data_IF_736474182223
#
_entry.id   IF_736474182223
#
_cell.length_a   1.000
_cell.length_b   1.000
_cell.length_c   1.000
_cell.angle_alpha   90.00
_cell.angle_beta   90.00
_cell.angle_gamma   90.00
#
_symmetry.space_group_name_H-M   'P 1'
#
loop_
_entity.id
_entity.type
_entity.pdbx_description
1 polymer ?
#
# COMPACT_ATOMS: atom_id res chain seq x y z
N UNK A 1 19.56 -9.41 -4.18
CA UNK A 1 18.99 -10.12 -3.04
C UNK A 1 17.37 -9.96 -3.31
N UNK A 2 17.11 -11.14 -3.57
CA UNK A 2 15.24 -11.25 -4.14
C UNK A 2 14.60 -10.76 -2.75
N UNK A 3 13.85 -10.30 -3.05
CA UNK A 3 13.05 -10.23 -1.62
C UNK A 3 11.72 -11.27 -1.32
N UNK A 4 12.22 -12.08 -0.21
CA UNK A 4 11.71 -12.97 0.46
C UNK A 4 10.36 -12.72 0.59
N UNK A 5 9.43 -13.28 0.13
CA UNK A 5 8.00 -12.57 0.63
C UNK A 5 7.48 -13.51 1.39
N UNK A 6 7.84 -14.89 1.47
CA UNK A 6 7.54 -16.22 2.55
C UNK A 6 7.57 -15.44 3.87
N UNK A 7 8.95 -15.40 4.21
CA UNK A 7 9.81 -14.99 5.05
C UNK A 7 8.48 -13.08 5.22
N UNK A 8 8.20 -12.27 4.68
CA UNK A 8 7.45 -10.86 4.69
C UNK A 8 6.05 -12.00 5.20
N UNK A 9 5.85 -12.33 4.73
CA UNK A 9 4.16 -13.16 4.89
C UNK A 9 4.54 -13.65 6.75
N UNK A 10 5.07 -14.21 7.05
CA UNK A 10 5.16 -15.08 8.28
C UNK A 10 5.56 -13.71 9.06
N UNK A 11 5.96 -13.03 9.05
CA UNK A 11 6.58 -11.43 9.57
C UNK A 11 5.25 -10.78 9.83
N UNK A 12 4.20 -10.54 9.54
CA UNK A 12 3.08 -9.74 9.00
C UNK A 12 2.18 -11.01 9.45
N UNK A 13 1.98 -11.67 9.38
CA UNK A 13 1.05 -13.21 10.20
C UNK A 13 1.63 -12.75 12.10
N UNK A 14 2.87 -12.77 12.40
CA UNK A 14 2.87 -12.52 13.60
C UNK A 14 2.70 -10.86 14.26
N UNK A 15 2.61 -10.15 13.45
CA UNK A 15 2.00 -9.01 14.01
C UNK A 15 1.15 -8.33 13.59
N UNK A 16 0.13 -9.68 12.93
CA UNK A 16 -1.46 -8.55 12.02
C UNK A 16 -2.16 -8.29 13.35
N UNK A 17 -2.57 -6.56 12.97
CA UNK A 17 -3.09 -5.53 13.62
C UNK A 17 -4.87 -6.23 13.75
N UNK A 18 -6.05 -5.74 14.77
CA UNK A 18 -7.14 -5.65 13.94
C UNK A 18 -7.26 -5.00 13.06
N UNK A 19 -8.03 -5.35 12.03
CA UNK A 19 -8.11 -4.81 11.02
C UNK A 19 -9.28 -5.23 10.35
N UNK A 20 -10.36 -4.37 9.41
CA UNK A 20 -11.61 -5.15 8.61
C UNK A 20 -10.59 -6.10 7.25
N UNK A 21 -9.48 -5.77 7.22
CA UNK A 21 -8.75 -6.63 6.21
C UNK A 21 -8.24 -8.31 6.97
N UNK A 22 -8.51 -8.85 5.97
CA UNK A 22 -8.09 -10.34 6.24
C UNK A 22 -6.66 -10.14 6.24
N UNK A 23 -5.49 -11.19 6.92
CA UNK A 23 -4.61 -11.40 6.52
C UNK A 23 -4.26 -11.61 5.13
N UNK A 24 -4.15 -12.50 4.28
CA UNK A 24 -4.62 -12.69 2.92
C UNK A 24 -4.93 -11.75 1.89
N UNK A 25 -6.13 -10.75 2.51
CA UNK A 25 -6.07 -9.30 1.52
C UNK A 25 -5.05 -8.50 2.08
N UNK A 26 -4.64 -8.08 3.18
CA UNK A 26 -3.44 -7.17 3.31
C UNK A 26 -2.28 -7.85 2.55
N UNK A 27 -2.21 -9.09 2.32
CA UNK A 27 -0.93 -9.66 1.82
C UNK A 27 -0.82 -9.96 0.32
N UNK A 28 -2.03 -9.97 -0.08
CA UNK A 28 -2.37 -9.31 -1.36
C UNK A 28 -1.65 -8.29 -2.01
N UNK A 29 -2.29 -6.90 -1.49
CA UNK A 29 -1.99 -5.55 -1.30
C UNK A 29 -0.17 -5.57 -1.55
N UNK A 30 0.43 -5.98 -0.55
CA UNK A 30 1.60 -6.23 -0.54
C UNK A 30 2.24 -6.90 -1.73
N UNK A 31 1.88 -8.12 -2.29
CA UNK A 31 2.53 -8.46 -2.87
C UNK A 31 2.33 -7.61 -4.95
N UNK A 32 0.95 -7.14 -4.42
CA UNK A 32 0.99 -6.51 -5.73
C UNK A 32 1.68 -5.28 -5.75
N UNK A 33 2.06 -4.56 -4.66
CA UNK A 33 2.83 -3.63 -4.66
C UNK A 33 4.60 -4.34 -5.23
N UNK A 34 5.03 -4.75 -4.52
CA UNK A 34 6.36 -5.52 -4.40
C UNK A 34 6.18 -5.87 -5.72
N UNK A 35 5.49 -6.56 -6.67
CA UNK A 35 5.57 -7.09 -8.08
C UNK A 35 5.74 -5.83 -9.01
N UNK A 36 4.87 -4.79 -9.08
CA UNK A 36 5.45 -3.40 -9.68
C UNK A 36 6.40 -3.03 -9.36
N UNK A 37 6.58 -2.42 -8.13
CA UNK A 37 7.99 -1.94 -7.79
C UNK A 37 9.34 -2.52 -8.47
N UNK A 38 9.58 -3.93 -8.00
CA UNK A 38 10.38 -4.90 -8.95
C UNK A 38 10.34 -4.31 -10.52
N UNK A 39 8.80 -4.68 -11.24
CA UNK A 39 8.75 -4.50 -12.78
C UNK A 39 9.31 -2.66 -12.55
N UNK A 40 9.07 -1.70 -12.08
CA UNK A 40 9.56 -0.97 -12.30
C UNK A 40 10.78 0.23 -12.10
N UNK A 41 11.59 -0.74 -11.40
CA UNK A 41 12.56 -0.16 -10.89
C UNK A 41 14.02 -1.67 -11.25
N UNK A 42 13.19 -3.00 -11.88
CA UNK A 42 14.56 -4.01 -11.74
C UNK A 42 14.84 -4.11 -10.50
N UNK A 43 14.19 -3.62 -9.26
CA UNK A 43 14.90 -4.01 -8.38
C UNK A 43 13.94 -4.45 -7.11
N UNK A 44 14.01 -5.72 -6.61
CA UNK A 44 13.39 -6.15 -5.42
C UNK A 44 12.97 -4.57 -3.88
N UNK A 45 12.08 -5.26 -3.34
CA UNK A 45 11.86 -4.10 -3.10
C UNK A 45 13.00 -3.89 -1.33
N UNK A 46 13.25 -2.76 -0.57
CA UNK A 46 13.87 -2.81 0.19
C UNK A 46 12.89 -3.26 1.52
N UNK A 47 13.65 -4.10 2.45
CA UNK A 47 12.72 -4.68 3.63
C UNK A 47 12.16 -3.41 4.41
N UNK A 48 10.95 -3.87 5.07
CA UNK A 48 10.26 -2.82 5.85
C UNK A 48 10.07 -3.45 6.83
N UNK A 49 10.78 -2.55 8.50
CA UNK A 49 9.85 -3.21 9.57
C UNK A 49 8.81 -3.22 10.29
N UNK A 50 8.05 -4.13 11.21
CA UNK A 50 7.48 -4.77 11.79
C UNK A 50 6.17 -3.37 11.89
N UNK A 51 7.02 -2.16 12.66
CA UNK A 51 6.20 -0.91 13.29
C UNK A 51 5.51 -0.49 11.67
N UNK A 52 5.96 -0.61 10.43
CA UNK A 52 5.67 0.34 9.39
C UNK A 52 4.95 -0.92 8.26
N UNK A 53 4.84 -1.84 9.17
CA UNK A 53 3.89 -3.13 8.35
C UNK A 53 2.28 -3.01 9.30
N UNK A 54 2.70 -2.74 10.48
CA UNK A 54 1.46 -2.80 11.22
C UNK A 54 0.54 -1.06 10.52
N UNK A 55 1.39 0.08 10.40
CA UNK A 55 0.66 0.81 10.28
C UNK A 55 0.12 1.37 8.81
N UNK A 56 1.00 0.44 8.14
CA UNK A 56 0.45 0.50 6.33
C UNK A 56 -1.21 -0.60 6.63
N UNK A 57 -1.14 -1.67 7.50
CA UNK A 57 -2.37 -2.66 7.49
C UNK A 57 -3.10 -1.92 7.71
N UNK A 58 -3.07 -0.71 8.86
CA UNK A 58 -4.15 0.05 9.66
C UNK A 58 -4.73 0.79 8.77
N UNK A 59 -3.87 1.24 7.87
CA UNK A 59 -3.96 2.44 7.08
C UNK A 59 -4.81 1.72 5.62
N UNK A 60 -4.64 0.62 5.53
CA UNK A 60 -5.05 -0.52 4.07
C UNK A 60 -6.61 0.39 3.89
N UNK A 61 -7.76 -0.30 4.76
CA UNK A 61 -8.80 -0.37 4.59
C UNK A 61 -9.47 1.38 4.26
N UNK A 62 -8.95 1.92 4.89
CA UNK A 62 -9.33 3.59 5.00
C UNK A 62 -8.53 4.49 3.85
N UNK A 63 -9.48 5.68 2.99
CA UNK A 63 -8.71 6.49 2.49
C UNK A 63 -9.42 8.23 3.25
N UNK A 64 -8.42 8.54 4.02
CA UNK A 64 -8.91 9.92 4.60
C UNK A 64 -9.64 10.83 3.65
N UNK A 65 -11.08 11.75 3.77
CA UNK A 65 -11.10 12.37 3.24
C UNK A 65 -11.58 13.95 3.56
N UNK A 66 -10.65 15.08 2.66
CA UNK A 66 -10.68 16.17 2.56
C UNK A 66 -12.05 17.05 2.78
N UNK A 67 -12.93 17.04 3.36
CA UNK A 67 -14.32 17.35 3.45
C UNK A 67 -14.63 18.02 5.00
N UNK A 68 -15.30 18.86 5.03
CA UNK A 68 -15.73 19.58 6.25
C UNK A 68 -16.71 18.68 6.76
N UNK A 69 -15.62 18.05 8.04
CA UNK A 69 -16.40 16.72 8.99
C UNK A 69 -14.98 15.60 9.27
N UNK A 70 -13.84 15.24 8.02
CA UNK A 70 -13.03 14.19 8.04
C UNK A 70 -13.97 13.12 8.47
N UNK A 71 -14.85 12.89 7.29
CA UNK A 71 -15.17 11.44 7.04
C UNK A 71 -13.73 10.48 6.03
N UNK A 72 -13.99 9.31 6.77
CA UNK A 72 -13.11 8.13 6.45
C UNK A 72 -13.83 7.55 5.05
N UNK A 73 -13.35 7.31 3.79
CA UNK A 73 -14.01 6.85 2.87
C UNK A 73 -13.33 5.30 3.28
N UNK A 74 -13.93 3.87 3.33
CA UNK A 74 -13.69 2.18 3.08
C UNK A 74 -13.47 2.30 1.52
N UNK A 75 -12.55 1.61 1.63
CA UNK A 75 -12.06 1.15 0.39
C UNK A 75 -11.56 -0.43 0.18
N UNK A 76 -12.38 -1.23 -0.48
CA UNK A 76 -12.04 -2.29 -0.90
C UNK A 76 -10.59 -2.87 -1.31
N UNK A 77 -9.75 -4.53 -0.70
CA UNK A 77 -8.93 -4.38 -0.98
C UNK A 77 -8.62 -4.87 -3.00
N UNK A 78 -9.56 -5.38 -3.56
CA UNK A 78 -9.32 -5.01 -5.09
C UNK A 78 -9.48 -4.02 -6.12
N UNK A 79 -9.68 -3.09 -4.82
CA UNK A 79 -9.36 -1.37 -5.94
C UNK A 79 -7.98 -0.99 -5.92
N UNK A 80 -6.98 -1.88 -4.62
CA UNK A 80 -5.75 -1.64 -4.94
C UNK A 80 -4.73 -1.92 -6.24
N UNK A 81 -4.79 -3.24 -6.71
CA UNK A 81 -4.72 -3.01 -7.98
C UNK A 81 -4.43 -2.00 -9.48
N UNK A 82 -5.81 -0.96 -9.20
CA UNK A 82 -5.44 -0.29 -10.05
C UNK A 82 -5.06 1.49 -9.16
N UNK A 83 -5.33 1.63 -7.76
CA UNK A 83 -4.47 2.04 -7.35
C UNK A 83 -2.88 2.41 -7.40
N UNK A 84 -2.13 1.42 -7.13
CA UNK A 84 -0.68 1.14 -7.64
C UNK A 84 -0.37 1.11 -8.69
N UNK A 85 -0.94 0.76 -9.93
CA UNK A 85 -0.70 1.01 -11.48
C UNK A 85 -0.40 2.56 -11.53
N UNK A 86 -2.04 3.42 -11.10
CA UNK A 86 -1.90 4.65 -11.25
C UNK A 86 -0.86 5.37 -10.22
N UNK A 87 -0.04 5.21 -9.23
CA UNK A 87 0.53 5.49 -8.59
C UNK A 87 2.31 5.43 -9.30
N UNK A 88 2.60 4.37 -10.02
CA UNK A 88 3.62 3.81 -11.11
C UNK A 88 3.59 5.13 -12.16
N UNK A 89 2.31 5.01 -12.66
CA UNK A 89 1.82 5.92 -14.26
C UNK A 89 1.93 7.43 -13.15
N UNK A 90 2.10 7.78 -12.25
CA UNK A 90 2.02 9.12 -12.04
C UNK A 90 4.06 9.74 -11.88
N UNK A 91 5.06 10.28 -11.95
CA UNK A 91 5.66 11.02 -12.01
C UNK A 91 5.87 11.91 -10.76
N UNK A 92 7.05 11.59 -9.86
CA UNK A 92 7.29 12.00 -8.34
C UNK A 92 8.41 12.67 -8.67
N UNK A 93 8.77 13.75 -8.02
CA UNK A 93 10.17 14.28 -8.12
C UNK A 93 10.82 13.51 -6.95
N UNK A 94 12.32 12.63 -7.13
CA UNK A 94 12.84 12.67 -6.23
C UNK A 94 12.30 11.25 -5.06
N UNK A 95 11.53 10.60 -5.65
CA UNK A 95 10.78 9.57 -4.99
C UNK A 95 11.33 8.37 -5.75
N UNK A 96 11.84 7.25 -4.69
CA UNK A 96 12.13 5.92 -4.28
C UNK A 96 11.20 5.29 -4.94
N UNK A 97 9.97 5.47 -4.65
CA UNK A 97 8.93 4.44 -4.75
C UNK A 97 8.33 3.29 -4.19
N UNK A 98 9.08 3.98 -2.19
CA UNK A 98 9.30 2.70 -1.39
C UNK A 98 7.61 2.82 -0.96
N UNK A 99 7.35 1.49 -0.60
CA UNK A 99 5.35 1.73 -0.14
C UNK A 99 5.58 2.72 0.43
N UNK A 100 5.80 2.54 1.95
CA UNK A 100 5.87 4.13 2.53
C UNK A 100 5.28 5.42 2.37
N UNK A 101 6.06 5.60 0.78
CA UNK A 101 5.55 6.69 -0.10
C UNK A 101 4.04 6.95 -0.17
N UNK A 102 3.82 5.14 -1.00
CA UNK A 102 2.33 4.93 -1.12
C UNK A 102 0.97 5.57 -0.21
N UNK A 103 1.98 5.01 0.95
CA UNK A 103 0.53 5.39 2.35
C UNK A 103 1.11 6.54 2.79
N UNK A 104 1.60 7.45 2.60
CA UNK A 104 1.67 8.65 2.96
C UNK A 104 0.78 9.50 2.45
N UNK A 105 0.75 10.51 3.53
CA UNK A 105 0.04 11.50 3.15
C UNK A 105 -1.44 11.56 2.13
N UNK A 106 -1.59 12.44 1.15
CA UNK A 106 -2.44 12.09 0.06
C UNK A 106 -1.81 11.52 -0.94
N UNK A 107 -1.08 10.75 -1.42
CA UNK A 107 -1.02 10.17 -2.20
C UNK A 107 -1.91 9.49 -2.98
N UNK A 108 -1.94 8.24 -1.60
CA UNK A 108 -2.98 7.08 -2.18
C UNK A 108 -4.39 7.89 -2.40
N UNK A 109 -4.84 8.70 -1.63
CA UNK A 109 -5.91 9.24 -1.51
C UNK A 109 -6.35 9.95 -2.72
N UNK A 110 -5.41 10.61 -3.68
CA UNK A 110 -5.41 11.71 -4.37
C UNK A 110 -6.12 10.37 -5.90
N UNK A 111 -4.78 9.65 -5.69
CA UNK A 111 -5.12 8.20 -6.72
C UNK A 111 -6.22 7.55 -6.99
N UNK A 112 -6.90 7.58 -5.63
CA UNK A 112 -8.25 7.12 -4.92
C UNK A 112 -9.74 7.96 -5.85
N UNK A 113 -9.57 9.36 -5.72
CA UNK A 113 -10.30 10.09 -6.53
C UNK A 113 -10.23 10.33 -7.82
N UNK A 114 -9.56 9.99 -8.31
CA UNK A 114 -9.17 10.47 -9.78
C UNK A 114 -9.40 9.02 -10.15
N UNK A 115 -9.81 7.79 -9.93
CA UNK A 115 -10.55 6.59 -10.02
C UNK A 115 -11.89 6.64 -10.19
N UNK A 116 -12.23 7.79 -9.09
CA UNK A 116 -14.39 7.64 -8.99
C UNK A 116 -14.54 9.22 -9.66
N UNK A 117 -13.58 9.40 -10.17
CA UNK A 117 -13.96 10.71 -11.24
C UNK A 117 -13.01 10.75 -12.67
#
# INVERSE_FOLDING_TARGET
MIFDFEKFARITASVYPVSPYTLEEALSVFHCYFEKYEEYTGRPHPPICASQIVRIIRDMPFISREYPGGLYADIDPEAYPVLIDKYFATKYRNCDRNINHFFSGRIRELRFYEELY
#
